data_IF_406116105430
#
_entry.id   IF_406116105430
#
_cell.length_a   1.000
_cell.length_b   1.000
_cell.length_c   1.000
_cell.angle_alpha   90.00
_cell.angle_beta   90.00
_cell.angle_gamma   90.00
#
_symmetry.space_group_name_H-M   'P 1'
#
loop_
_entity.id
_entity.type
_entity.pdbx_description
1 polymer ?
#
# COMPACT_ATOMS: atom_id res chain seq x y z
N UNK A 1 -4.60 -13.08 -47.81
CA UNK A 1 -5.23 -12.25 -46.87
C UNK A 1 -5.45 -12.95 -46.29
N UNK A 2 -4.06 -12.63 -44.93
CA UNK A 2 -4.16 -13.56 -43.11
C UNK A 2 -4.64 -12.91 -42.67
N UNK A 3 -5.96 -12.15 -41.97
CA UNK A 3 -6.43 -11.17 -40.93
C UNK A 3 -5.95 -12.72 -39.86
N UNK A 4 -5.22 -11.94 -39.20
CA UNK A 4 -4.61 -12.26 -37.67
C UNK A 4 -5.09 -11.47 -36.47
N UNK A 5 -6.72 -12.75 -36.09
CA UNK A 5 -6.77 -11.92 -35.13
C UNK A 5 -6.15 -11.73 -33.74
N UNK A 6 -6.05 -10.60 -33.81
CA UNK A 6 -5.16 -9.93 -32.22
C UNK A 6 -6.57 -10.43 -30.87
N UNK A 7 -6.51 -11.33 -30.96
CA UNK A 7 -6.56 -11.50 -29.35
C UNK A 7 -6.33 -10.92 -27.87
N UNK A 8 -6.88 -9.85 -27.56
CA UNK A 8 -6.59 -8.92 -26.54
C UNK A 8 -6.61 -9.29 -25.36
N UNK A 9 -5.27 -9.56 -25.03
CA UNK A 9 -4.94 -10.88 -24.06
C UNK A 9 -5.20 -9.89 -22.75
N UNK A 10 -7.09 -9.50 -21.99
CA UNK A 10 -6.73 -9.05 -21.12
C UNK A 10 -5.56 -8.97 -20.13
N UNK A 11 -4.21 -8.13 -20.08
CA UNK A 11 -3.40 -7.96 -18.84
C UNK A 11 -3.80 -8.22 -17.58
N UNK A 12 -3.54 -9.63 -16.80
CA UNK A 12 -4.06 -10.03 -15.42
C UNK A 12 -3.64 -9.22 -14.45
N UNK A 13 -4.90 -8.80 -13.66
CA UNK A 13 -4.40 -7.58 -12.78
C UNK A 13 -3.00 -8.21 -11.90
N UNK A 14 -2.54 -6.78 -11.38
CA UNK A 14 -1.23 -7.12 -10.23
C UNK A 14 -1.61 -6.90 -9.11
N UNK A 15 -0.91 -7.98 -8.39
CA UNK A 15 -0.97 -8.00 -6.48
C UNK A 15 0.23 -7.49 -6.16
N UNK A 16 0.00 -6.57 -5.02
CA UNK A 16 0.83 -5.80 -4.29
C UNK A 16 0.39 -5.72 -2.51
N UNK A 17 1.47 -6.36 -2.46
CA UNK A 17 1.38 -6.36 -0.75
C UNK A 17 1.84 -5.15 -0.43
N UNK A 18 1.11 -4.84 0.44
CA UNK A 18 1.63 -3.28 1.33
C UNK A 18 1.67 -3.63 2.41
N UNK A 19 3.08 -3.47 2.87
CA UNK A 19 3.69 -4.02 4.24
C UNK A 19 5.01 -3.08 4.51
N UNK A 20 5.32 -3.43 6.34
CA UNK A 20 6.11 -2.48 6.57
C UNK A 20 7.07 -3.76 7.89
N UNK A 21 7.80 -3.29 8.22
CA UNK A 21 8.55 -3.88 9.65
C UNK A 21 8.30 -3.50 11.14
N UNK A 22 7.20 -1.99 10.73
CA UNK A 22 6.93 -1.62 12.00
C UNK A 22 5.67 -1.03 11.88
N UNK A 23 4.85 -1.43 13.05
CA UNK A 23 3.30 -1.29 12.96
C UNK A 23 3.17 0.19 13.40
N UNK A 24 2.43 0.94 13.07
CA UNK A 24 1.89 1.88 13.14
C UNK A 24 2.26 2.95 12.29
N UNK A 25 2.90 3.05 10.86
CA UNK A 25 3.71 3.54 10.24
C UNK A 25 2.48 3.71 8.90
N UNK A 26 1.14 3.36 8.87
CA UNK A 26 0.17 3.70 8.03
C UNK A 26 -0.04 2.54 6.91
N UNK A 27 0.55 1.47 7.31
CA UNK A 27 -0.28 0.97 6.15
C UNK A 27 -1.35 0.81 5.88
N UNK A 28 -2.45 0.25 6.82
CA UNK A 28 -4.33 0.37 6.04
C UNK A 28 -4.21 1.61 5.51
N UNK A 29 -4.04 2.84 6.14
CA UNK A 29 -4.21 4.15 5.68
C UNK A 29 -3.66 4.22 4.16
N UNK A 30 -2.43 3.70 3.87
CA UNK A 30 -2.02 3.82 2.95
C UNK A 30 -2.56 2.77 1.39
N UNK A 31 -3.27 1.49 2.31
CA UNK A 31 -3.42 0.36 1.36
C UNK A 31 -5.13 0.84 0.91
N UNK A 32 -5.77 1.77 1.90
CA UNK A 32 -7.69 2.26 1.85
C UNK A 32 -6.91 3.61 1.25
N UNK A 33 -6.36 4.69 1.20
CA UNK A 33 -6.09 5.95 0.08
C UNK A 33 -5.35 5.63 -1.19
N UNK A 34 -4.35 4.90 -1.42
CA UNK A 34 -4.12 4.57 -2.78
C UNK A 34 -5.53 3.26 -3.31
N UNK A 35 -5.90 2.66 -2.87
CA UNK A 35 -7.06 1.62 -3.33
C UNK A 35 -8.11 2.57 -4.13
N UNK A 36 -8.57 3.57 -3.33
CA UNK A 36 -8.80 4.89 -4.06
C UNK A 36 -8.70 5.93 -5.16
N UNK A 37 -7.68 6.29 -4.76
CA UNK A 37 -6.83 7.22 -5.64
C UNK A 37 -6.53 6.13 -7.12
N UNK A 38 -6.60 4.98 -7.30
CA UNK A 38 -6.12 3.98 -8.46
C UNK A 38 -7.66 4.24 -8.84
N UNK A 39 -9.24 3.40 -7.59
CA UNK A 39 -10.27 3.85 -8.49
C UNK A 39 -10.83 4.94 -9.21
N UNK A 40 -10.00 6.15 -8.39
CA UNK A 40 -10.75 7.67 -9.28
C UNK A 40 -10.21 7.90 -10.68
N UNK A 41 -9.31 6.76 -10.66
CA UNK A 41 -8.20 6.94 -12.36
C UNK A 41 -9.06 5.73 -13.10
N UNK A 42 -10.02 5.58 -12.90
CA UNK A 42 -10.66 4.15 -13.34
C UNK A 42 -10.36 2.80 -13.45
N UNK A 43 -9.65 2.54 -12.64
CA UNK A 43 -8.90 1.30 -12.38
C UNK A 43 -9.97 0.56 -11.42
N UNK A 44 -10.24 -0.84 -11.70
CA UNK A 44 -10.97 -1.94 -10.84
C UNK A 44 -10.16 -1.59 -10.00
N UNK A 45 -10.26 -1.96 -8.76
CA UNK A 45 -9.09 -2.21 -7.59
C UNK A 45 -10.00 -2.85 -6.67
N UNK A 46 -9.07 -3.91 -6.04
CA UNK A 46 -9.22 -4.80 -4.99
C UNK A 46 -8.65 -4.32 -3.87
N UNK A 47 -9.37 -4.07 -2.40
CA UNK A 47 -8.55 -4.30 -1.06
C UNK A 47 -8.23 -5.18 -0.21
N UNK A 48 -7.56 -5.71 -0.01
CA UNK A 48 -7.33 -7.33 0.49
C UNK A 48 -7.27 -6.83 2.23
N UNK A 49 -7.71 -7.27 3.32
CA UNK A 49 -7.07 -6.64 4.41
C UNK A 49 -6.46 -8.44 4.90
N UNK A 50 -5.30 -8.40 4.90
CA UNK A 50 -4.80 -9.66 5.81
C UNK A 50 -4.03 -10.13 7.00
N UNK A 51 -4.60 -9.11 7.63
CA UNK A 51 -4.69 -8.55 9.26
C UNK A 51 -5.38 -9.36 9.73
N UNK A 52 -5.31 -10.77 9.85
CA UNK A 52 -6.53 -11.36 10.51
C UNK A 52 -6.33 -11.47 12.29
N UNK A 53 -7.68 -10.97 12.93
CA UNK A 53 -7.87 -10.96 14.26
C UNK A 53 -8.03 -9.34 14.56
N UNK A 54 -7.43 -8.33 13.86
CA UNK A 54 -7.66 -7.18 13.76
C UNK A 54 -8.47 -6.40 13.31
N UNK A 55 -8.36 -6.54 11.54
CA UNK A 55 -9.74 -5.89 10.75
C UNK A 55 -9.96 -4.15 11.06
N UNK A 56 -8.91 -3.56 10.59
CA UNK A 56 -8.91 -2.36 10.38
C UNK A 56 -9.23 -1.32 9.30
N UNK A 57 -8.98 -2.47 8.10
CA UNK A 57 -9.20 -1.54 6.54
C UNK A 57 -10.74 -1.42 6.08
N UNK A 58 -11.80 -2.31 7.36
CA UNK A 58 -13.13 -1.88 6.53
C UNK A 58 -13.42 -0.40 7.11
N UNK A 59 -13.33 -0.08 8.81
CA UNK A 59 -13.48 1.34 9.54
C UNK A 59 -13.07 2.00 8.34
N UNK A 60 -11.73 2.13 7.94
CA UNK A 60 -11.30 3.35 7.34
C UNK A 60 -11.84 3.36 5.79
N UNK A 61 -12.62 2.33 5.66
CA UNK A 61 -13.68 2.55 4.62
C UNK A 61 -14.85 3.04 4.34
N UNK A 62 -15.00 2.70 5.37
CA UNK A 62 -16.45 3.17 6.32
C UNK A 62 -17.58 1.52 5.65
N UNK A 63 -16.79 0.55 5.49
CA UNK A 63 -17.65 -0.73 5.02
C UNK A 63 -17.83 -1.90 6.50
N UNK A 64 -17.61 -1.36 7.73
CA UNK A 64 -18.06 -2.45 8.36
C UNK A 64 -19.01 -2.86 8.85
N UNK A 65 -20.23 -2.43 8.65
CA UNK A 65 -21.48 -2.77 8.95
C UNK A 65 -21.73 -3.36 7.29
N UNK A 66 -21.49 -3.95 6.83
CA UNK A 66 -21.58 -4.76 5.28
C UNK A 66 -20.83 -5.77 5.33
N UNK A 67 -19.81 -6.64 6.54
CA UNK A 67 -19.39 -7.60 6.10
C UNK A 67 -20.49 -8.71 6.50
N UNK A 68 -20.63 -10.02 5.59
CA UNK A 68 -20.86 -11.11 6.06
C UNK A 68 -20.00 -12.48 5.98
N UNK A 69 -19.15 -12.04 4.79
CA UNK A 69 -18.13 -13.09 4.82
C UNK A 69 -16.73 -12.53 4.57
N UNK A 70 -15.50 -12.94 4.53
CA UNK A 70 -14.34 -12.79 4.80
C UNK A 70 -13.16 -13.87 3.97
N UNK A 71 -12.18 -13.29 4.02
CA UNK A 71 -10.99 -14.11 3.30
C UNK A 71 -10.49 -14.88 3.58
N UNK A 72 -11.06 -15.69 4.80
CA UNK A 72 -10.90 -17.11 5.74
C UNK A 72 -11.95 -17.72 5.12
N UNK A 73 -13.51 -17.36 5.13
CA UNK A 73 -14.83 -18.25 4.06
C UNK A 73 -14.54 -18.23 2.88
N UNK A 74 -13.57 -17.52 2.29
CA UNK A 74 -13.25 -17.65 0.96
C UNK A 74 -12.28 -18.76 1.05
N UNK A 75 -11.21 -18.60 1.31
CA UNK A 75 -10.19 -19.49 1.39
C UNK A 75 -10.42 -21.20 1.83
N UNK A 76 -11.56 -20.76 3.30
CA UNK A 76 -12.18 -22.40 3.64
C UNK A 76 -12.91 -22.72 2.41
N UNK A 77 -13.55 -22.28 1.53
CA UNK A 77 -14.80 -22.44 0.62
C UNK A 77 -16.02 -22.34 1.04
N UNK A 78 -15.62 -21.41 1.96
CA UNK A 78 -17.86 -21.61 3.18
C UNK A 78 -18.64 -20.77 2.11
N UNK A 79 -17.49 -20.05 0.97
CA UNK A 79 -18.44 -19.16 0.20
C UNK A 79 -17.77 -19.05 -1.21
N UNK A 80 -18.84 -18.29 -2.77
CA UNK A 80 -17.66 -17.87 -3.28
C UNK A 80 -16.89 -16.94 -3.22
N UNK A 81 -15.97 -16.57 -4.03
CA UNK A 81 -15.44 -15.30 -4.13
C UNK A 81 -15.80 -13.71 -4.44
N UNK A 82 -17.12 -13.60 -4.71
CA UNK A 82 -17.86 -12.66 -5.28
C UNK A 82 -18.71 -12.53 -3.96
N UNK A 83 -19.27 -13.12 -3.08
CA UNK A 83 -20.16 -13.19 -1.98
C UNK A 83 -19.38 -12.20 -0.93
N UNK A 84 -17.80 -12.62 -0.76
CA UNK A 84 -16.93 -11.71 0.29
C UNK A 84 -16.50 -10.09 -0.44
N UNK A 85 -16.52 -10.07 -1.47
CA UNK A 85 -16.40 -8.92 -1.70
C UNK A 85 -17.68 -7.51 -1.28
N UNK A 86 -17.29 -6.79 -0.80
CA UNK A 86 -17.67 -5.90 -0.75
C UNK A 86 -17.49 -4.45 -1.49
N UNK A 87 -18.46 -3.88 -2.14
CA UNK A 87 -18.22 -2.88 -3.25
C UNK A 87 -18.40 -1.17 -2.11
N UNK A 88 -16.92 -0.53 -2.46
CA UNK A 88 -17.47 1.24 -1.65
C UNK A 88 -18.29 1.70 -2.12
N UNK A 89 -19.21 2.53 -0.95
CA UNK A 89 -19.85 3.20 -1.24
C UNK A 89 -19.48 4.39 -2.10
N UNK A 90 -18.51 4.59 -2.29
CA UNK A 90 -17.58 6.34 -3.09
C UNK A 90 -17.28 6.16 -4.12
N UNK A 91 -17.09 4.97 -4.80
CA UNK A 91 -16.62 4.28 -5.98
C UNK A 91 -16.98 2.92 -6.39
N UNK A 92 -17.57 3.00 -7.26
CA UNK A 92 -18.08 1.97 -8.72
C UNK A 92 -16.79 1.00 -8.64
N UNK A 93 -15.77 1.16 -8.43
CA UNK A 93 -14.48 0.89 -8.94
C UNK A 93 -13.91 0.54 -7.83
N UNK A 94 -13.94 0.52 -6.52
CA UNK A 94 -13.17 0.20 -4.88
C UNK A 94 -13.83 -1.12 -4.63
N UNK A 95 -13.29 -2.21 -4.21
CA UNK A 95 -14.34 -3.23 -3.58
C UNK A 95 -13.39 -3.52 -2.76
N UNK A 96 -13.60 -4.33 -0.80
CA UNK A 96 -12.71 -4.58 -0.44
C UNK A 96 -13.46 -6.11 -0.10
N UNK A 97 -12.21 -6.64 0.36
CA UNK A 97 -12.57 -8.25 0.68
C UNK A 97 -11.95 -8.52 2.58
N UNK A 98 -13.10 -8.08 3.33
CA UNK A 98 -12.28 -8.10 4.60
C UNK A 98 -11.89 -9.07 5.61
N UNK A 99 -10.71 -8.73 6.29
CA UNK A 99 -9.81 -9.72 7.23
C UNK A 99 -11.33 -10.80 8.17
N UNK A 100 -10.94 -11.66 8.88
CA UNK A 100 -11.49 -11.47 9.88
C UNK A 100 -11.01 -11.34 10.88
N UNK A 101 -11.95 -11.48 12.29
CA UNK A 101 -12.16 -10.65 13.00
C UNK A 101 -11.98 -11.42 14.42
N UNK A 102 -12.33 -13.20 14.31
CA UNK A 102 -12.56 -14.22 15.05
C UNK A 102 -11.39 -14.93 15.20
N UNK A 103 -10.82 -15.16 13.62
CA UNK A 103 -9.94 -16.16 13.82
C UNK A 103 -8.64 -16.01 14.08
N UNK A 104 -7.91 -17.04 14.27
CA UNK A 104 -6.44 -16.99 14.47
C UNK A 104 -5.71 -17.14 13.17
N UNK A 105 -4.52 -16.28 13.39
CA UNK A 105 -3.63 -15.70 12.27
C UNK A 105 -2.68 -16.87 11.47
N UNK A 106 -3.06 -18.00 12.13
CA UNK A 106 -2.67 -19.16 11.36
C UNK A 106 -3.79 -20.16 10.60
N UNK A 107 -5.10 -20.19 10.75
CA UNK A 107 -6.04 -20.78 10.19
C UNK A 107 -6.07 -20.29 8.68
N UNK A 108 -4.75 -19.73 8.15
CA UNK A 108 -4.99 -19.93 6.33
C UNK A 108 -3.76 -20.31 5.83
N UNK A 109 -3.35 -20.84 4.90
CA UNK A 109 -1.89 -21.10 4.57
C UNK A 109 -1.52 -20.35 3.47
N UNK A 110 -0.33 -20.19 3.04
CA UNK A 110 0.40 -19.04 2.03
C UNK A 110 -0.60 -19.58 0.69
N UNK A 111 -0.77 -20.82 0.40
CA UNK A 111 -1.19 -21.44 -0.60
C UNK A 111 -2.45 -21.66 -0.44
N UNK A 112 -3.38 -20.98 0.61
CA UNK A 112 -4.87 -21.07 0.40
C UNK A 112 -5.02 -19.46 0.01
N UNK A 113 -4.41 -18.64 0.27
CA UNK A 113 -4.29 -17.05 0.60
C UNK A 113 -4.02 -17.07 -1.08
N UNK A 114 -3.03 -17.54 -1.53
CA UNK A 114 -2.14 -17.14 -3.11
C UNK A 114 -3.70 -17.62 -3.90
N UNK A 115 -4.27 -18.85 -3.91
CA UNK A 115 -5.50 -19.55 -4.59
C UNK A 115 -6.73 -18.32 -4.20
N UNK A 116 -6.73 -17.57 -3.35
CA UNK A 116 -7.57 -16.70 -3.02
C UNK A 116 -7.57 -15.16 -4.12
N UNK A 117 -6.36 -15.10 -4.17
CA UNK A 117 -6.19 -13.49 -4.55
C UNK A 117 -5.74 -13.83 -6.79
N UNK A 118 -5.39 -15.34 -6.98
CA UNK A 118 -5.35 -15.40 -7.94
C UNK A 118 -6.83 -15.71 -8.53
N UNK A 119 -7.88 -15.78 -7.94
CA UNK A 119 -8.94 -15.41 -8.56
C UNK A 119 -9.66 -14.46 -9.38
N UNK A 120 -8.93 -13.66 -8.36
CA UNK A 120 -9.27 -11.82 -8.32
C UNK A 120 -8.67 -11.87 -9.70
N UNK A 121 -7.59 -11.72 -10.13
CA UNK A 121 -6.56 -11.40 -11.15
C UNK A 121 -7.04 -11.10 -12.51
N UNK A 122 -8.07 -11.92 -12.79
CA UNK A 122 -9.00 -11.87 -14.22
C UNK A 122 -10.06 -10.37 -14.16
N UNK A 123 -10.62 -9.74 -13.05
CA UNK A 123 -11.39 -9.02 -12.42
C UNK A 123 -11.01 -7.68 -12.20
N UNK A 124 -9.96 -8.00 -11.97
CA UNK A 124 -9.33 -6.34 -11.02
C UNK A 124 -7.81 -5.78 -12.04
N UNK A 125 -7.85 -4.71 -11.71
CA UNK A 125 -6.59 -4.27 -12.33
C UNK A 125 -5.55 -4.09 -11.62
N UNK A 126 -5.50 -3.68 -10.21
CA UNK A 126 -4.85 -4.04 -8.92
C UNK A 126 -5.71 -4.53 -7.64
N UNK A 127 -4.84 -5.32 -6.92
CA UNK A 127 -5.26 -6.08 -6.10
C UNK A 127 -4.12 -5.28 -4.84
N UNK A 128 -4.07 -4.97 -4.03
CA UNK A 128 -3.53 -4.45 -2.73
C UNK A 128 -3.82 -5.32 -1.46
N UNK A 129 -2.93 -5.70 -1.09
CA UNK A 129 -3.20 -6.78 0.36
C UNK A 129 -2.49 -6.09 1.23
N UNK A 130 -3.13 -5.70 2.41
CA UNK A 130 -2.94 -4.81 3.74
C UNK A 130 -2.55 -5.99 4.19
N UNK A 131 -1.06 -5.54 5.07
CA UNK A 131 -0.67 -7.18 5.54
C UNK A 131 -0.10 -6.30 7.29
N UNK A 132 -0.54 -7.79 8.32
CA UNK A 132 -0.44 -7.43 9.56
C UNK A 132 0.99 -6.27 9.71
N UNK A 133 1.53 -5.63 10.57
CA UNK A 133 2.92 -5.65 11.20
C UNK A 133 3.62 -6.59 11.96
N UNK A 134 5.18 -6.57 11.24
CA UNK A 134 6.29 -7.78 11.72
C UNK A 134 5.94 -8.20 10.49
N UNK A 135 7.24 -9.34 10.46
CA UNK A 135 7.51 -10.45 9.28
C UNK A 135 7.16 -11.58 9.47
N UNK A 136 6.20 -12.23 10.60
CA UNK A 136 5.81 -13.34 11.00
C UNK A 136 5.25 -14.09 9.89
N UNK A 137 4.16 -15.14 10.41
CA UNK A 137 3.01 -15.78 9.38
C UNK A 137 2.24 -14.62 8.62
N UNK A 138 1.36 -14.26 9.81
CA UNK A 138 0.12 -13.01 8.74
C UNK A 138 1.22 -12.10 7.67
N UNK A 139 2.25 -11.69 7.52
CA UNK A 139 3.41 -11.04 6.53
C UNK A 139 3.22 -11.71 5.57
N UNK A 140 4.00 -13.49 5.67
CA UNK A 140 4.24 -14.50 4.49
C UNK A 140 2.71 -14.44 3.78
N UNK A 141 1.60 -14.80 4.52
CA UNK A 141 0.11 -15.18 4.23
C UNK A 141 -0.25 -13.83 2.79
N UNK A 142 0.07 -12.87 4.00
CA UNK A 142 -0.20 -11.80 2.68
C UNK A 142 0.95 -11.14 1.66
N UNK A 143 2.46 -12.11 1.53
CA UNK A 143 2.99 -11.81 0.75
C UNK A 143 2.67 -13.28 -0.82
N UNK A 144 2.06 -13.87 0.15
CA UNK A 144 1.84 -15.05 -0.98
C UNK A 144 0.90 -14.44 -1.90
N UNK A 145 1.61 -14.71 -3.14
CA UNK A 145 0.21 -14.79 -4.36
C UNK A 145 1.62 -12.93 -5.04
N UNK A 146 1.68 -12.38 -4.22
CA UNK A 146 1.97 -10.71 -4.88
C UNK A 146 3.22 -11.09 -5.35
N UNK A 147 2.97 -10.05 -6.57
CA UNK A 147 4.24 -9.79 -7.66
C UNK A 147 5.12 -8.73 -7.39
N UNK A 148 4.55 -7.15 -6.59
CA UNK A 148 5.22 -6.51 -6.38
C UNK A 148 4.87 -6.27 -4.46
N UNK A 149 5.86 -5.04 -3.83
CA UNK A 149 5.60 -4.54 -2.38
C UNK A 149 5.77 -3.12 -2.64
N UNK A 150 4.64 -2.76 -1.28
CA UNK A 150 4.70 -1.85 -1.17
C UNK A 150 5.14 -1.46 -0.17
N UNK A 151 6.57 -0.83 -0.05
CA UNK A 151 7.63 -0.70 1.76
C UNK A 151 7.36 0.38 2.12
N UNK A 152 6.36 0.38 2.95
CA UNK A 152 6.05 2.02 4.24
C UNK A 152 7.23 2.25 4.77
N UNK A 153 7.57 3.19 5.02
CA UNK A 153 8.43 3.02 6.32
C UNK A 153 7.91 4.97 6.41
N UNK A 154 8.26 5.24 7.85
CA UNK A 154 8.48 6.90 8.33
C UNK A 154 10.52 7.18 8.53
N UNK A 155 10.41 8.52 8.02
CA UNK A 155 12.06 8.77 8.48
C UNK A 155 12.47 8.79 9.49
N UNK A 156 12.26 7.83 10.50
CA UNK A 156 12.59 7.46 12.22
C UNK A 156 13.90 6.39 11.74
N UNK A 157 14.55 6.42 12.27
CA UNK A 157 16.08 5.17 12.09
C UNK A 157 15.35 3.72 12.51
N UNK A 158 14.44 4.07 13.72
CA UNK A 158 13.96 2.50 13.89
C UNK A 158 13.34 1.69 12.72
N UNK A 159 11.97 2.81 12.32
CA UNK A 159 11.35 2.19 11.33
C UNK A 159 11.84 2.06 9.90
N UNK A 160 13.27 2.36 9.43
CA UNK A 160 14.10 2.42 8.46
C UNK A 160 14.72 1.17 8.67
N UNK A 161 15.18 0.62 10.16
CA UNK A 161 16.02 -0.72 10.19
C UNK A 161 14.84 -2.00 10.04
N UNK A 162 13.92 -1.39 10.52
CA UNK A 162 12.47 -2.43 10.38
C UNK A 162 12.28 -2.98 8.98
N UNK A 163 12.30 -2.11 8.14
CA UNK A 163 11.95 -2.04 6.88
C UNK A 163 12.92 -2.33 6.03
N UNK A 164 14.27 -2.18 6.14
CA UNK A 164 15.32 -2.77 5.57
C UNK A 164 15.26 -4.63 5.81
N UNK A 165 14.96 -5.14 6.54
CA UNK A 165 14.66 -6.36 6.95
C UNK A 165 13.44 -6.69 6.21
N UNK A 166 12.69 -6.45 6.26
CA UNK A 166 11.72 -6.24 5.52
C UNK A 166 11.66 -6.50 3.80
N UNK A 167 13.02 -5.63 3.12
CA UNK A 167 12.95 -5.79 1.48
C UNK A 167 13.83 -6.80 1.90
N UNK A 168 14.78 -7.55 2.53
CA UNK A 168 15.63 -8.58 2.29
C UNK A 168 15.18 -9.96 2.73
N UNK A 169 13.79 -9.95 3.02
CA UNK A 169 13.02 -11.25 2.67
C UNK A 169 11.80 -10.99 1.77
N UNK A 170 11.30 -9.68 0.59
CA UNK A 170 10.66 -9.79 0.34
C UNK A 170 11.60 -10.26 -1.27
N UNK A 171 13.21 -9.46 -0.98
CA UNK A 171 13.87 -10.35 -2.27
C UNK A 171 14.88 -11.59 -2.51
N UNK A 172 14.35 -12.50 -1.22
CA UNK A 172 14.11 -13.53 -0.91
C UNK A 172 13.32 -14.45 -1.70
N UNK A 173 12.13 -13.82 -1.43
CA UNK A 173 10.55 -14.64 -2.28
C UNK A 173 10.69 -14.03 -3.56
N UNK A 174 11.62 -13.30 -4.14
CA UNK A 174 11.56 -12.42 -6.01
C UNK A 174 10.47 -11.79 -6.01
N UNK A 175 9.93 -11.38 -4.65
CA UNK A 175 8.90 -9.91 -4.54
C UNK A 175 9.51 -8.48 -4.79
N UNK A 176 9.27 -7.72 -5.82
CA UNK A 176 9.84 -6.46 -6.09
C UNK A 176 9.77 -5.31 -5.33
N UNK A 177 10.47 -4.86 -4.24
CA UNK A 177 10.30 -3.85 -3.17
C UNK A 177 10.03 -2.32 -3.97
N UNK A 178 8.69 -1.33 -3.88
CA UNK A 178 8.93 0.18 -4.09
C UNK A 178 8.77 0.67 -2.48
N UNK A 179 8.99 1.95 -2.30
CA UNK A 179 9.10 2.56 -1.21
C UNK A 179 8.22 3.22 -1.19
N UNK A 180 7.79 3.91 -0.24
CA UNK A 180 6.91 4.38 0.29
C UNK A 180 7.06 5.76 1.43
N UNK A 181 7.53 6.99 1.10
CA UNK A 181 8.32 7.30 2.80
C UNK A 181 6.70 8.37 3.33
N UNK A 182 6.67 7.62 4.43
CA UNK A 182 4.55 8.04 5.13
C UNK A 182 5.55 9.40 6.22
N UNK A 183 4.36 10.26 6.68
CA UNK A 183 4.65 11.13 7.51
C UNK A 183 6.32 12.12 7.45
N UNK A 184 6.63 12.50 6.62
CA UNK A 184 7.66 13.52 6.65
C UNK A 184 6.90 14.53 6.84
N UNK A 185 7.97 14.99 8.02
CA UNK A 185 7.53 16.65 7.86
C UNK A 185 9.24 17.75 7.44
N UNK A 186 9.14 18.00 6.70
CA UNK A 186 9.93 18.87 6.10
C UNK A 186 10.83 20.22 6.94
N UNK A 187 10.08 20.64 7.37
CA UNK A 187 10.44 21.34 8.42
C UNK A 187 11.09 20.72 9.70
N UNK A 188 11.20 19.19 9.98
CA UNK A 188 12.01 18.44 10.82
C UNK A 188 13.22 18.47 10.13
N UNK A 189 12.72 18.20 9.20
CA UNK A 189 13.98 17.54 7.82
C UNK A 189 14.84 18.94 7.86
N UNK A 190 14.43 20.17 7.66
CA UNK A 190 15.21 21.31 7.57
C UNK A 190 15.96 21.63 8.91
N UNK A 191 15.45 21.30 10.15
CA UNK A 191 15.92 21.30 11.34
C UNK A 191 17.27 19.98 11.42
N UNK A 192 16.91 19.47 11.15
CA UNK A 192 17.89 17.99 11.15
C UNK A 192 17.66 16.97 12.53
N UNK A 193 16.33 17.32 12.39
CA UNK A 193 15.54 16.30 13.46
C UNK A 193 14.92 15.34 12.81
N UNK A 194 14.95 15.29 11.44
CA UNK A 194 14.18 13.79 10.99
C UNK A 194 15.33 13.41 10.03
N UNK A 195 14.98 12.42 9.14
CA UNK A 195 16.17 11.51 8.38
C UNK A 195 15.15 12.76 6.93
N UNK A 196 16.19 13.05 5.71
CA UNK A 196 15.73 13.35 4.49
C UNK A 196 15.32 12.33 3.29
N UNK A 197 14.32 12.44 2.32
CA UNK A 197 14.33 11.74 1.51
C UNK A 197 15.29 11.14 0.96
N UNK A 198 16.30 11.72 0.71
CA UNK A 198 17.71 10.94 0.34
C UNK A 198 18.32 10.39 0.78
N UNK A 199 18.61 10.59 2.69
CA UNK A 199 18.82 9.82 3.35
C UNK A 199 17.91 8.30 3.40
N UNK A 200 16.70 8.16 3.69
CA UNK A 200 16.03 7.26 3.51
C UNK A 200 16.44 6.00 2.09
N UNK A 201 16.35 7.01 0.79
CA UNK A 201 17.16 6.06 -0.47
C UNK A 201 17.86 5.59 -0.39
N UNK A 202 19.21 6.06 0.04
CA UNK A 202 20.72 5.99 0.41
C UNK A 202 20.58 4.68 1.17
N UNK A 203 20.12 4.96 2.45
CA UNK A 203 19.81 3.47 3.75
C UNK A 203 19.26 2.32 3.15
N UNK A 204 18.04 2.13 2.26
CA UNK A 204 17.51 1.83 1.90
C UNK A 204 17.27 0.97 0.38
N UNK A 205 17.90 1.65 -0.75
CA UNK A 205 18.14 1.46 -1.77
C UNK A 205 17.63 0.41 -2.70
N UNK A 206 16.29 1.09 -2.82
CA UNK A 206 15.08 0.64 -3.45
C UNK A 206 14.25 1.56 -4.14
N UNK A 207 13.62 1.42 -5.13
CA UNK A 207 13.03 2.51 -6.15
C UNK A 207 11.85 3.07 -4.74
N UNK A 208 12.32 4.91 -5.14
CA UNK A 208 11.12 5.00 -4.51
C UNK A 208 9.73 5.38 -5.22
N UNK A 209 8.64 5.15 -5.24
CA UNK A 209 7.04 5.26 -5.82
C UNK A 209 6.68 6.75 -5.27
N UNK A 210 6.87 6.80 -4.10
CA UNK A 210 6.38 8.32 -3.19
C UNK A 210 6.87 8.73 -1.97
N UNK A 211 6.38 10.08 -1.65
CA UNK A 211 6.18 10.72 -0.45
C UNK A 211 5.24 11.02 0.19
N UNK A 212 4.75 10.98 1.17
CA UNK A 212 3.62 11.45 1.81
C UNK A 212 3.97 12.42 3.20
N UNK A 213 3.59 13.78 2.64
CA UNK A 213 3.79 14.73 4.36
C UNK A 213 2.71 14.48 5.28
N UNK A 214 3.59 14.17 6.60
CA UNK A 214 2.64 14.53 7.36
C UNK A 214 1.20 15.57 7.36
N UNK A 215 0.16 15.15 7.25
CA UNK A 215 -1.55 15.31 7.47
C UNK A 215 -2.37 15.37 8.38
N UNK A 216 -3.02 16.18 9.06
CA UNK A 216 -4.10 15.85 9.94
C UNK A 216 -5.27 15.39 9.01
N UNK A 217 -5.26 15.25 7.81
CA UNK A 217 -6.35 15.82 7.25
C UNK A 217 -6.82 14.14 7.19
N UNK A 218 -5.86 13.44 7.20
CA UNK A 218 -5.49 11.44 7.01
C UNK A 218 -6.50 11.44 8.43
N UNK A 219 -6.30 11.79 9.26
CA UNK A 219 -6.37 11.37 10.96
C UNK A 219 -8.02 11.37 11.04
N UNK A 220 -8.62 12.63 9.99
CA UNK A 220 -10.09 13.42 9.90
C UNK A 220 -10.85 12.43 8.72
N UNK A 221 -10.28 11.73 7.83
CA UNK A 221 -10.89 11.31 6.81
C UNK A 221 -10.84 10.02 7.36
N UNK A 222 -9.77 9.22 8.04
CA UNK A 222 -10.15 8.01 8.94
C UNK A 222 -11.26 7.88 9.88
N UNK A 223 -11.35 8.60 10.91
CA UNK A 223 -12.57 9.06 11.41
C UNK A 223 -13.97 8.93 10.98
N UNK A 224 -13.59 9.83 9.80
CA UNK A 224 -15.05 9.68 8.79
C UNK A 224 -15.39 8.27 8.17
N UNK A 225 -14.57 7.26 7.96
CA UNK A 225 -14.72 6.13 7.04
C UNK A 225 -14.29 6.83 5.80
N UNK A 226 -13.86 7.61 5.68
CA UNK A 226 -13.11 7.85 4.18
C UNK A 226 -11.79 7.54 3.86
N UNK A 227 -11.39 7.22 3.28
CA UNK A 227 -9.92 7.39 2.16
C UNK A 227 -9.68 8.81 1.88
N UNK A 228 -8.44 9.27 2.80
CA UNK A 228 -8.20 10.77 2.21
C UNK A 228 -7.33 11.05 1.14
N UNK A 229 -7.55 9.96 0.20
CA UNK A 229 -7.47 10.57 -1.60
C UNK A 229 -9.16 10.99 -1.95
N UNK A 230 -10.34 11.00 -1.74
CA UNK A 230 -10.83 11.49 -1.54
C UNK A 230 -11.30 13.28 -1.27
N UNK A 231 -10.27 13.63 -0.33
CA UNK A 231 -9.54 14.93 -0.49
C UNK A 231 -8.80 15.86 -1.52
N UNK A 232 -8.90 16.16 -2.40
CA UNK A 232 -8.42 17.01 -3.68
C UNK A 232 -7.47 18.40 -2.72
N UNK A 233 -7.98 18.73 -1.50
CA UNK A 233 -7.15 19.55 -1.06
C UNK A 233 -6.28 19.26 0.23
N UNK A 234 -6.28 18.03 0.76
CA UNK A 234 -5.22 16.76 1.56
C UNK A 234 -3.61 17.37 0.17
N UNK A 235 -2.60 17.19 1.22
CA UNK A 235 -1.12 17.03 0.81
C UNK A 235 -1.19 15.75 0.43
N UNK A 236 -1.60 14.87 1.88
CA UNK A 236 -1.52 13.12 2.36
C UNK A 236 -2.78 12.84 0.51
N UNK A 237 -3.74 13.38 0.12
CA UNK A 237 -4.54 12.95 -0.95
C UNK A 237 -3.94 13.04 -2.07
N UNK A 238 -3.14 14.15 -2.47
CA UNK A 238 -2.85 14.85 -3.63
C UNK A 238 -1.25 13.75 -3.71
N UNK A 239 -0.53 13.35 -2.62
CA UNK A 239 0.52 12.81 -2.87
C UNK A 239 -0.07 11.04 -3.25
N UNK A 240 -1.03 10.48 -2.34
CA UNK A 240 -1.59 9.23 -3.13
C UNK A 240 -2.20 9.08 -4.16
N UNK A 241 -2.40 10.43 -5.03
CA UNK A 241 -3.52 10.71 -6.68
C UNK A 241 -1.23 10.78 -7.04
N UNK A 242 -0.51 11.02 -7.16
CA UNK A 242 0.54 10.99 -7.75
C UNK A 242 1.39 9.47 -7.69
N UNK A 243 1.21 8.86 -6.38
CA UNK A 243 1.93 7.52 -6.38
C UNK A 243 0.47 6.83 -7.08
N UNK A 244 -0.61 7.09 -7.48
CA UNK A 244 -1.38 6.02 -8.44
C UNK A 244 -1.35 6.26 -9.38
N UNK A 245 -0.71 6.98 -10.02
CA UNK A 245 -0.57 7.56 -11.48
C UNK A 245 0.60 6.80 -12.06
N UNK A 246 1.90 6.93 -11.12
CA UNK A 246 2.71 6.48 -11.38
C UNK A 246 2.85 4.62 -11.16
N UNK A 247 1.72 4.51 -10.35
CA UNK A 247 1.33 2.52 -10.45
C UNK A 247 0.42 2.70 -11.85
N UNK A 248 -0.05 3.51 -12.39
CA UNK A 248 -0.62 3.35 -13.83
C UNK A 248 0.33 3.65 -15.10
N UNK A 249 1.46 4.26 -14.84
CA UNK A 249 2.55 4.04 -15.62
C UNK A 249 2.75 5.65 -16.23
N UNK A 250 2.22 6.65 -15.25
CA UNK A 250 1.91 7.80 -15.81
C UNK A 250 3.14 8.36 -15.81
N UNK A 251 4.23 9.05 -16.51
CA UNK A 251 5.17 9.61 -16.27
C UNK A 251 4.96 10.88 -15.00
N UNK A 252 4.98 11.38 -13.85
CA UNK A 252 5.02 11.71 -13.06
C UNK A 252 6.24 12.13 -12.19
N UNK A 253 6.74 12.70 -12.39
CA UNK A 253 8.10 12.53 -11.99
C UNK A 253 8.02 13.10 -10.05
N UNK A 254 8.68 12.61 -9.36
CA UNK A 254 9.48 12.51 -7.94
C UNK A 254 9.34 14.02 -7.30
N UNK A 255 9.10 15.19 -6.95
CA UNK A 255 9.40 16.10 -6.28
C UNK A 255 10.99 16.01 -5.75
N UNK A 256 11.53 17.08 -6.67
CA UNK A 256 13.14 16.97 -5.86
C UNK A 256 13.18 17.73 -4.15
N UNK A 257 13.52 16.82 -3.39
CA UNK A 257 13.72 16.96 -2.23
C UNK A 257 15.06 17.80 -1.85
N UNK A 258 15.96 17.71 -2.30
CA UNK A 258 17.52 17.73 -2.39
C UNK A 258 17.92 18.76 -1.59
N UNK A 259 17.14 20.00 -1.85
CA UNK A 259 17.29 21.22 -0.84
C UNK A 259 17.20 21.24 0.83
N UNK A 260 16.57 19.88 1.35
CA UNK A 260 16.36 19.41 2.63
C UNK A 260 17.31 18.62 2.91
N UNK A 261 18.04 17.51 1.99
CA UNK A 261 19.01 16.89 3.23
C UNK A 261 20.63 17.27 3.74
N UNK A 262 20.52 16.62 4.44
CA UNK A 262 22.37 16.40 5.47
C UNK A 262 23.17 16.99 4.86
N UNK A 263 23.81 16.66 3.20
CA UNK A 263 24.78 17.41 2.30
C UNK A 263 24.49 18.67 2.05
N UNK A 264 23.26 19.01 1.95
CA UNK A 264 22.83 20.78 1.60
C UNK A 264 23.17 21.32 2.60
N UNK A 265 22.99 21.23 4.08
CA UNK A 265 23.25 21.50 5.23
C UNK A 265 25.28 21.91 5.11
N UNK A 266 25.88 20.64 4.72
CA UNK A 266 27.25 20.58 4.70
C UNK A 266 28.20 22.04 3.79
N UNK A 267 27.18 21.72 2.79
CA UNK A 267 27.73 23.12 1.91
C UNK A 267 27.31 24.53 1.98
N UNK A 268 26.57 24.60 2.55
CA UNK A 268 26.15 26.19 3.34
C UNK A 268 26.91 26.48 4.45
N UNK A 269 27.09 25.08 5.49
CA UNK A 269 28.48 25.54 6.71
C UNK A 269 29.89 25.38 5.96
N UNK A 270 29.94 25.27 4.93
CA UNK A 270 31.23 25.67 4.00
C UNK A 270 31.67 26.12 2.96
N UNK A 271 30.35 27.19 2.71
CA UNK A 271 30.61 28.33 2.30
C UNK A 271 30.88 28.08 0.56
N UNK A 272 30.35 27.07 0.35
CA UNK A 272 30.92 26.73 -0.85
C UNK A 272 29.21 26.23 -1.66
N UNK A 273 28.70 27.43 -2.02
CA UNK A 273 28.30 27.88 -3.34
C UNK A 273 28.13 28.86 -4.17
#
# INVERSE_FOLDING_TARGET
MNIKNGINKKSEGEIYVVTSGKGGVGKTTTTASLGAALALRGKRVLVVDADIGLRNLDVILGLENRIVFNLVDVAKQICKPSQALIKSKKSNNLFLLPASQTDDKDVVTEDEVRSVLDQFRREFHFILVDSPAGIEQGFRNACAGADKALVITTPEIPAIRDADRVIGLLSAKSVEPRLIINRIDFDMVRRGDMLSVEDVQDILGIELLGVIERDENVIVAANNGEPVAYNPKSKAGQAFSRIAGRMCGEDIPIEDFSNNGFWGRLTRRLGVG
#
